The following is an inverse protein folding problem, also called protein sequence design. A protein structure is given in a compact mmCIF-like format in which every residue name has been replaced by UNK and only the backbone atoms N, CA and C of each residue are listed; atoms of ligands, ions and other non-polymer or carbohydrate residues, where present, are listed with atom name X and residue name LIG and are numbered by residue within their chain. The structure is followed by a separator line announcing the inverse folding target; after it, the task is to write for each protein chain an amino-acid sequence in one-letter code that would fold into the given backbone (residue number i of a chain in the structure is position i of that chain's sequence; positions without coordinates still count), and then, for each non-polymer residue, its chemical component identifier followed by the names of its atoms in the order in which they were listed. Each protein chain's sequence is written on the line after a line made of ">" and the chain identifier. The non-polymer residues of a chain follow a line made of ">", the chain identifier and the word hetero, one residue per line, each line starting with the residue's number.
data_IF_642706896057
#
_entry.id   IF_642706896057
#
_cell.length_a   1.000
_cell.length_b   1.000
_cell.length_c   1.000
_cell.angle_alpha   90.00
_cell.angle_beta   90.00
_cell.angle_gamma   90.00
#
_symmetry.space_group_name_H-M   'P 1'
#
loop_
_entity.id
_entity.type
_entity.pdbx_description
1 polymer ?
#
# COMPACT_ATOMS: atom_id res chain seq x y z
N UNK A 1 36.19 9.70 16.24
CA UNK A 1 35.14 8.51 17.38
C UNK A 1 33.96 9.49 16.91
N UNK A 2 32.85 9.17 16.70
CA UNK A 2 32.83 7.28 16.71
C UNK A 2 31.30 7.49 16.39
N UNK A 3 30.56 6.85 15.37
CA UNK A 3 29.34 6.14 14.95
C UNK A 3 28.13 8.20 15.19
N UNK A 4 27.87 8.15 13.59
CA UNK A 4 26.48 9.24 13.20
C UNK A 4 25.29 7.70 13.24
N UNK A 5 25.29 7.83 14.82
CA UNK A 5 23.89 6.42 14.82
C UNK A 5 22.70 6.94 15.33
N UNK A 6 21.66 6.41 13.82
CA UNK A 6 20.51 6.93 13.96
C UNK A 6 19.60 7.74 13.19
N UNK A 7 19.66 8.10 12.18
CA UNK A 7 18.11 9.38 11.27
C UNK A 7 17.16 8.52 11.55
N UNK A 8 16.37 8.67 12.98
CA UNK A 8 15.24 8.78 13.14
C UNK A 8 13.95 9.64 12.02
N UNK A 9 13.32 9.19 11.94
CA UNK A 9 12.32 9.59 10.82
C UNK A 9 11.30 10.16 11.63
N UNK A 10 11.46 11.84 10.85
CA UNK A 10 10.30 12.47 11.25
C UNK A 10 8.40 12.93 10.81
N UNK A 11 8.14 12.79 11.49
CA UNK A 11 6.58 12.80 10.81
C UNK A 11 6.29 14.52 10.52
N UNK A 12 7.10 15.30 10.61
CA UNK A 12 6.74 16.26 9.78
C UNK A 12 7.41 16.78 8.48
N UNK A 13 8.37 15.45 8.22
CA UNK A 13 8.75 15.18 6.92
C UNK A 13 7.97 14.24 6.63
N UNK A 14 7.82 13.13 6.94
CA UNK A 14 6.72 11.62 6.46
C UNK A 14 5.63 12.46 5.42
N UNK A 15 4.89 13.25 6.57
CA UNK A 15 3.27 13.28 6.57
C UNK A 15 3.29 14.79 5.14
N UNK A 16 4.26 15.45 5.07
CA UNK A 16 3.44 16.95 3.74
C UNK A 16 4.27 15.60 2.83
N UNK A 17 5.38 15.08 3.10
CA UNK A 17 5.70 14.21 1.59
C UNK A 17 4.79 13.61 0.67
N UNK A 18 4.08 12.59 1.73
CA UNK A 18 2.83 11.63 1.60
C UNK A 18 1.71 12.36 0.81
N UNK A 19 1.55 13.09 1.85
CA UNK A 19 0.09 14.10 1.34
C UNK A 19 0.06 14.71 -0.26
N UNK A 20 1.43 14.79 -0.12
CA UNK A 20 1.57 15.78 -1.43
C UNK A 20 1.72 14.76 -2.37
N UNK A 21 2.34 13.56 -2.73
CA UNK A 21 2.34 12.23 -3.46
C UNK A 21 0.91 11.98 -3.71
N UNK A 22 -0.23 11.72 -2.41
CA UNK A 22 -1.15 11.30 -2.69
C UNK A 22 -2.01 12.23 -3.69
N UNK A 23 -2.16 13.66 -3.09
CA UNK A 23 -2.74 15.03 -3.83
C UNK A 23 -2.01 15.00 -5.25
N UNK A 24 -1.08 14.45 -5.56
CA UNK A 24 -0.80 14.24 -7.09
C UNK A 24 -1.42 13.47 -7.88
N UNK A 25 -1.06 12.19 -7.23
CA UNK A 25 -2.03 11.06 -7.95
C UNK A 25 -3.30 11.19 -8.34
N UNK A 26 -4.17 12.05 -7.08
CA UNK A 26 -5.52 12.00 -7.25
C UNK A 26 -5.74 12.50 -7.96
N UNK A 27 -5.04 14.20 -8.47
CA UNK A 27 -5.18 14.88 -8.66
C UNK A 27 -4.98 14.53 -10.55
N UNK A 28 -4.61 13.45 -10.61
CA UNK A 28 -3.73 13.09 -11.83
C UNK A 28 -4.68 12.32 -12.53
N UNK A 29 -5.17 11.13 -11.96
CA UNK A 29 -6.17 10.40 -12.48
C UNK A 29 -7.78 10.35 -12.06
N UNK A 30 -8.14 11.14 -11.33
CA UNK A 30 -9.04 11.31 -10.53
C UNK A 30 -10.37 11.17 -11.97
N UNK A 31 -9.71 12.23 -12.63
CA UNK A 31 -11.03 12.57 -14.01
C UNK A 31 -11.68 11.23 -14.74
N UNK A 32 -10.41 10.06 -15.03
CA UNK A 32 -10.43 8.92 -15.74
C UNK A 32 -10.74 8.05 -14.85
N UNK A 33 -10.13 7.54 -13.82
CA UNK A 33 -10.23 6.49 -13.16
C UNK A 33 -11.63 6.70 -11.96
N UNK A 34 -11.74 7.60 -11.62
CA UNK A 34 -12.25 8.13 -10.54
C UNK A 34 -11.64 8.35 -8.68
N UNK A 35 -12.05 7.83 -8.11
CA UNK A 35 -11.33 7.97 -6.45
C UNK A 35 -10.47 7.33 -6.25
N UNK A 36 -9.59 7.86 -5.24
CA UNK A 36 -7.86 6.97 -4.80
C UNK A 36 -9.01 5.91 -3.84
N UNK A 37 -8.51 5.01 -4.22
CA UNK A 37 -8.25 4.13 -2.80
C UNK A 37 -6.95 3.35 -2.36
N UNK A 38 -6.60 3.37 -0.90
CA UNK A 38 -5.40 3.32 -0.21
C UNK A 38 -5.62 1.90 0.22
N UNK A 39 -5.00 0.65 -0.59
CA UNK A 39 -5.04 -0.53 0.43
C UNK A 39 -4.15 -0.78 1.04
N UNK A 40 -3.81 -1.03 1.93
CA UNK A 40 -2.62 -1.34 3.29
C UNK A 40 -2.20 -2.88 3.41
N UNK A 41 -0.92 -2.90 3.59
CA UNK A 41 -0.85 -4.18 4.31
C UNK A 41 -1.17 -4.26 5.52
N UNK A 42 -1.88 -5.74 6.41
CA UNK A 42 -1.16 -5.86 7.58
C UNK A 42 -0.20 -6.12 8.37
N UNK A 43 -0.70 -6.04 9.63
CA UNK A 43 0.55 -6.59 10.39
C UNK A 43 0.72 -7.62 10.16
N UNK A 44 0.13 -8.55 9.69
CA UNK A 44 0.21 -9.99 10.09
C UNK A 44 -0.30 -10.32 8.59
N UNK A 45 0.75 -11.89 8.04
CA UNK A 45 -0.14 -12.25 6.34
C UNK A 45 -0.51 -13.52 6.53
N UNK A 46 -1.94 -14.09 6.09
CA UNK A 46 -2.18 -15.34 5.95
C UNK A 46 -1.06 -16.27 5.02
N UNK A 47 -0.15 -15.60 4.72
CA UNK A 47 0.50 -17.01 3.31
C UNK A 47 2.02 -17.13 4.46
N UNK A 48 1.76 -16.30 5.64
CA UNK A 48 2.75 -16.51 6.57
C UNK A 48 2.14 -18.40 7.64
N UNK A 49 0.89 -18.29 7.60
CA UNK A 49 0.52 -18.91 8.50
C UNK A 49 0.56 -20.65 7.62
N UNK A 50 0.96 -20.28 5.95
CA UNK A 50 0.70 -21.29 5.46
C UNK A 50 2.45 -21.78 4.89
N UNK A 51 3.00 -20.90 5.04
CA UNK A 51 5.12 -20.80 4.72
C UNK A 51 5.08 -20.01 5.88
N UNK A 52 5.53 -20.23 6.63
CA UNK A 52 6.33 -20.10 7.66
C UNK A 52 7.58 -19.08 7.39
N UNK A 53 8.05 -19.36 6.01
CA UNK A 53 9.52 -18.68 6.03
C UNK A 53 9.12 -17.94 4.80
N UNK A 54 8.29 -17.41 4.55
CA UNK A 54 7.49 -16.43 3.74
C UNK A 54 8.35 -15.07 3.58
N UNK A 55 8.92 -14.43 2.69
CA UNK A 55 9.83 -13.04 3.28
C UNK A 55 10.60 -12.91 4.48
N UNK A 56 11.16 -14.22 5.07
CA UNK A 56 11.94 -13.93 5.59
C UNK A 56 13.48 -13.57 5.57
N UNK A 57 13.98 -13.34 4.14
CA UNK A 57 14.79 -12.92 4.06
C UNK A 57 14.94 -11.29 3.74
N UNK A 58 13.60 -10.71 4.37
CA UNK A 58 13.22 -9.15 4.01
C UNK A 58 13.79 -9.01 6.00
N UNK A 59 13.32 -9.42 6.92
CA UNK A 59 13.74 -9.39 8.27
C UNK A 59 15.47 -9.33 8.24
N UNK A 60 16.63 -9.83 7.22
CA UNK A 60 17.63 -10.38 7.42
C UNK A 60 17.97 -9.10 6.65
N UNK A 61 17.40 -7.82 5.95
CA UNK A 61 17.65 -7.07 5.02
C UNK A 61 17.25 -6.03 5.94
N UNK A 62 16.27 -5.59 6.85
CA UNK A 62 16.13 -4.95 7.71
C UNK A 62 17.31 -4.73 8.52
N UNK A 63 17.55 -5.95 9.46
CA UNK A 63 18.55 -5.81 10.98
C UNK A 63 20.05 -5.34 10.32
N UNK A 64 20.29 -5.13 8.96
CA UNK A 64 21.51 -4.58 8.47
C UNK A 64 21.35 -3.30 8.12
N UNK A 65 20.29 -3.24 8.07
CA UNK A 65 19.63 -1.33 7.47
C UNK A 65 20.44 -0.32 8.28
N UNK A 66 20.85 1.24 7.83
CA UNK A 66 21.27 1.64 9.06
C UNK A 66 20.13 2.66 9.85
N UNK A 67 18.83 2.26 8.95
CA UNK A 67 17.30 2.68 8.99
C UNK A 67 16.83 2.05 10.14
N UNK A 68 16.09 3.37 11.10
CA UNK A 68 15.62 2.78 12.32
C UNK A 68 13.87 2.32 11.40
N UNK A 69 13.63 1.44 11.29
CA UNK A 69 12.46 0.69 10.75
C UNK A 69 11.03 0.55 11.45
N UNK A 70 11.40 0.49 12.85
CA UNK A 70 10.26 0.31 13.79
C UNK A 70 9.85 1.52 13.87
N UNK A 71 10.24 2.80 14.16
CA UNK A 71 9.99 4.29 14.22
C UNK A 71 9.56 4.73 12.85
N UNK A 72 9.98 4.24 11.52
CA UNK A 72 9.45 4.60 10.37
C UNK A 72 8.11 3.78 10.65
N UNK A 73 8.05 2.54 10.96
CA UNK A 73 6.44 1.57 10.74
C UNK A 73 5.39 2.24 11.43
N UNK A 74 5.64 3.03 12.73
CA UNK A 74 5.37 3.63 13.84
C UNK A 74 4.60 4.98 12.84
N UNK A 75 5.26 6.16 12.59
CA UNK A 75 4.62 6.57 11.77
C UNK A 75 3.67 6.82 10.71
N UNK A 76 4.42 5.66 9.92
CA UNK A 76 3.20 5.34 8.70
C UNK A 76 1.91 4.97 9.48
N UNK A 77 1.87 4.52 10.67
CA UNK A 77 0.39 3.47 10.69
C UNK A 77 0.26 4.55 11.73
N UNK A 78 0.60 5.71 12.34
CA UNK A 78 0.01 7.08 12.66
C UNK A 78 -0.72 7.61 11.30
N UNK A 79 0.33 8.05 10.30
CA UNK A 79 -0.27 8.53 9.17
C UNK A 79 -1.94 7.93 8.60
N UNK A 80 -1.99 6.52 8.49
CA UNK A 80 -2.45 5.60 7.88
C UNK A 80 -3.73 5.84 8.73
N UNK A 81 -3.96 5.99 10.06
CA UNK A 81 -5.14 6.44 11.00
C UNK A 81 -5.75 7.37 10.59
N UNK A 82 -4.56 8.21 10.55
CA UNK A 82 -5.04 10.25 10.40
C UNK A 82 -5.60 10.02 8.95
N UNK A 83 -5.09 9.44 8.36
CA UNK A 83 -5.87 9.37 6.93
C UNK A 83 -7.16 8.65 6.97
N UNK A 84 -7.35 7.60 7.55
CA UNK A 84 -8.47 6.76 7.42
C UNK A 84 -9.68 7.40 8.61
N UNK A 85 -9.37 8.42 9.80
CA UNK A 85 -10.37 9.26 10.54
C UNK A 85 -10.21 10.34 9.98
N UNK A 86 -9.42 11.14 9.52
CA UNK A 86 -9.75 12.78 9.31
C UNK A 86 -9.36 13.19 7.67
N UNK A 87 -9.37 12.13 6.33
CA UNK A 87 -8.98 12.66 5.11
C UNK A 87 -9.93 11.98 4.29
N UNK A 88 -10.84 12.63 2.85
CA UNK A 88 -11.73 11.77 2.63
C UNK A 88 -10.74 11.07 1.33
N UNK A 89 -10.19 10.00 2.41
CA UNK A 89 -9.58 8.46 1.78
C UNK A 89 -9.93 7.56 2.12
N UNK A 90 -10.82 6.77 1.15
CA UNK A 90 -10.95 5.51 1.32
C UNK A 90 -9.59 4.61 1.14
N UNK A 91 -9.84 4.24 2.85
CA UNK A 91 -8.44 3.27 3.58
C UNK A 91 -8.91 1.97 3.79
N UNK A 92 -8.54 0.72 3.10
CA UNK A 92 -8.83 -0.32 3.32
C UNK A 92 -7.85 -1.02 3.59
N UNK A 93 -7.73 -1.69 4.85
CA UNK A 93 -6.98 -2.95 5.43
C UNK A 93 -7.76 -4.10 6.18
N UNK A 94 -7.93 -5.26 5.68
CA UNK A 94 -8.41 -6.16 5.92
C UNK A 94 -7.48 -7.39 6.74
N UNK A 95 -8.21 -8.28 7.61
CA UNK A 95 -7.21 -8.75 9.02
C UNK A 95 -6.10 -9.90 8.20
N UNK A 96 -5.22 -9.95 8.40
CA UNK A 96 -4.06 -10.64 7.74
C UNK A 96 -4.15 -10.58 6.09
N UNK A 97 -4.60 -9.44 5.39
CA UNK A 97 -4.33 -9.67 3.70
C UNK A 97 -3.15 -8.28 3.53
N UNK A 98 -2.81 -9.05 2.24
CA UNK A 98 -1.49 -7.83 2.44
C UNK A 98 -2.32 -6.81 0.85
N UNK A 99 -1.53 -5.93 0.36
CA UNK A 99 -2.31 -5.06 -0.49
C UNK A 99 -2.93 -5.67 -1.52
N UNK A 100 -1.76 -6.33 -1.67
CA UNK A 100 -1.77 -6.81 -3.42
C UNK A 100 -3.35 -7.84 -3.18
N UNK A 101 -3.17 -8.42 -2.09
CA UNK A 101 -4.78 -9.24 -2.23
C UNK A 101 -5.67 -8.33 -2.26
N UNK A 102 -5.74 -7.18 -1.61
CA UNK A 102 -6.98 -6.11 -1.64
C UNK A 102 -7.09 -5.78 -2.89
N UNK A 103 -6.03 -5.51 -3.77
CA UNK A 103 -6.17 -5.07 -5.23
C UNK A 103 -6.61 -6.10 -6.20
N UNK A 104 -6.29 -7.30 -6.16
CA UNK A 104 -6.30 -8.73 -6.47
C UNK A 104 -7.94 -8.55 -6.48
N UNK A 105 -8.34 -8.89 -5.39
CA UNK A 105 -9.93 -8.74 -5.19
C UNK A 105 -10.66 -7.67 -5.19
N UNK A 106 -9.92 -6.98 -5.35
CA UNK A 106 -11.04 -5.22 -6.06
C UNK A 106 -10.97 -5.54 -7.77
N UNK A 107 -9.71 -6.08 -8.03
CA UNK A 107 -10.25 -6.42 -9.78
C UNK A 107 -10.74 -7.59 -10.01
N UNK A 108 -10.54 -8.29 -9.35
CA UNK A 108 -11.04 -9.71 -10.07
C UNK A 108 -12.39 -10.20 -9.45
N UNK A 109 -12.93 -9.39 -8.03
CA UNK A 109 -13.59 -10.04 -7.24
C UNK A 109 -14.86 -9.94 -8.09
N UNK A 110 -16.35 -10.80 -7.40
CA UNK A 110 -17.61 -10.46 -7.53
C UNK A 110 -18.13 -9.74 -6.08
N UNK A 111 -18.76 -8.87 -6.24
CA UNK A 111 -20.21 -8.16 -5.48
C UNK A 111 -20.78 -9.54 -4.73
N UNK A 112 -21.53 -8.73 -3.75
CA UNK A 112 -22.10 -9.15 -2.33
C UNK A 112 -23.06 -10.48 -3.33
N UNK A 113 -23.62 -9.76 -4.51
CA UNK A 113 -24.71 -10.36 -5.81
C UNK A 113 -23.80 -11.53 -6.47
N UNK A 114 -22.66 -11.75 -6.22
CA UNK A 114 -22.11 -12.86 -7.08
C UNK A 114 -21.55 -12.22 -8.82
N UNK A 115 -21.99 -11.12 -9.22
CA UNK A 115 -21.82 -10.58 -9.77
C UNK A 115 -20.26 -9.83 -10.13
N UNK A 116 -19.48 -10.35 -11.32
CA UNK A 116 -18.47 -9.50 -11.55
C UNK A 116 -18.52 -7.97 -11.17
N UNK A 117 -17.65 -7.17 -10.02
CA UNK A 117 -17.36 -5.50 -9.85
C UNK A 117 -17.49 -4.91 -11.58
N UNK A 118 -18.73 -4.08 -11.99
CA UNK A 118 -18.80 -3.62 -13.33
C UNK A 118 -17.30 -2.82 -13.39
N UNK A 119 -16.81 -3.05 -13.58
CA UNK A 119 -15.29 -2.08 -13.44
C UNK A 119 -14.90 -1.64 -14.77
N UNK A 120 -15.38 -0.35 -15.08
CA UNK A 120 -14.95 0.35 -16.96
C UNK A 120 -13.75 0.62 -17.16
N UNK A 121 -12.59 0.95 -15.90
CA UNK A 121 -11.42 1.47 -15.96
C UNK A 121 -11.18 1.02 -14.81
N UNK A 122 -9.54 0.49 -14.32
CA UNK A 122 -9.08 0.69 -13.47
C UNK A 122 -7.35 0.81 -12.94
N UNK A 123 -6.96 1.76 -12.62
CA UNK A 123 -5.57 2.09 -12.56
C UNK A 123 -4.42 1.36 -11.30
N UNK A 124 -4.03 0.99 -11.33
CA UNK A 124 -2.95 -0.01 -10.35
C UNK A 124 -2.03 1.23 -10.44
N UNK A 125 -1.82 1.93 -9.09
CA UNK A 125 -0.19 2.86 -8.97
C UNK A 125 0.70 1.81 -7.79
N UNK A 126 1.38 1.36 -8.49
CA UNK A 126 2.50 0.39 -8.07
C UNK A 126 3.70 0.19 -9.16
N UNK A 127 4.71 0.37 -8.71
CA UNK A 127 5.91 -0.59 -8.77
C UNK A 127 6.55 -1.71 -8.97
N UNK A 128 5.38 -2.24 -7.69
CA UNK A 128 5.82 -3.92 -8.42
C UNK A 128 5.32 -4.84 -9.30
N UNK A 129 6.09 -5.08 -10.29
CA UNK A 129 6.00 -5.96 -11.34
C UNK A 129 4.73 -7.15 -11.40
N UNK A 130 4.53 -8.08 -9.94
CA UNK A 130 3.81 -8.80 -9.86
C UNK A 130 2.43 -8.37 -9.99
N UNK A 131 2.05 -7.06 -10.71
CA UNK A 131 0.65 -6.99 -10.46
C UNK A 131 0.27 -7.09 -12.32
N UNK A 132 1.21 -7.10 -13.19
CA UNK A 132 1.33 -7.85 -14.77
C UNK A 132 0.22 -9.22 -14.62
N UNK A 133 -0.04 -10.11 -13.47
CA UNK A 133 -0.42 -10.50 -13.83
C UNK A 133 -2.34 -10.34 -13.29
N UNK A 134 -2.30 -9.17 -13.61
CA UNK A 134 -3.86 -8.48 -13.00
C UNK A 134 -4.26 -7.76 -14.33
N UNK A 135 -3.48 -7.78 -15.15
CA UNK A 135 -3.68 -6.77 -16.17
C UNK A 135 -4.83 -7.66 -17.56
N UNK A 136 -5.49 -6.53 -17.60
CA UNK A 136 -6.95 -6.90 -18.46
C UNK A 136 -6.91 -5.64 -19.26
N UNK A 137 -7.73 -5.89 -20.21
CA UNK A 137 -8.29 -4.67 -21.10
C UNK A 137 -8.45 -3.62 -20.74
N UNK A 138 -9.26 -3.49 -19.53
CA UNK A 138 -9.79 -2.59 -18.89
C UNK A 138 -8.60 -2.07 -17.19
N UNK A 139 -7.42 -2.73 -17.42
CA UNK A 139 -7.16 -2.62 -16.00
C UNK A 139 -5.70 -2.07 -16.07
N UNK A 140 -5.27 -0.82 -16.31
CA UNK A 140 -3.93 -0.24 -16.17
C UNK A 140 -2.69 -0.53 -15.13
N UNK A 141 -1.52 -0.12 -15.21
CA UNK A 141 -0.60 -0.28 -14.18
C UNK A 141 0.12 1.29 -14.26
N UNK A 142 0.31 1.97 -13.66
CA UNK A 142 1.30 3.24 -13.51
C UNK A 142 2.40 2.75 -12.26
N UNK A 143 3.82 2.93 -12.80
CA UNK A 143 4.59 3.01 -11.79
C UNK A 143 4.97 3.95 -11.56
N UNK A 144 5.14 5.00 -10.52
CA UNK A 144 5.56 6.27 -9.94
C UNK A 144 6.84 6.58 -10.10
#
# INVERSE_FOLDING_TARGET
>A
MTASKFTSVDMDVIRPAVLNVLRLYRTKFVSEFGELILCCDDRKSWRKEIFPNYKASRKKTRAVAPIDWDNLYECLNQLKEELAEWFPYKVIQVDKAEADDIIAQYVNGCGSDGKRLKQDRTLILSSDKDFVQLHQFNVRQYSP
#
